data_IF_581686927546
#
_entry.id   IF_581686927546
#
_cell.length_a   1.000
_cell.length_b   1.000
_cell.length_c   1.000
_cell.angle_alpha   90.00
_cell.angle_beta   90.00
_cell.angle_gamma   90.00
#
_symmetry.space_group_name_H-M   'P 1'
#
loop_
_entity.id
_entity.type
_entity.pdbx_description
1 polymer ?
#
# COMPACT_ATOMS: atom_id res chain seq x y z
N UNK A 1 15.70 3.46 10.19
CA UNK A 1 14.80 4.00 10.18
C UNK A 1 14.72 4.73 11.47
N UNK A 2 14.11 6.22 11.36
CA UNK A 2 13.60 6.55 13.16
C UNK A 2 12.16 7.68 12.20
N UNK A 3 11.44 7.80 13.37
CA UNK A 3 10.02 8.49 12.52
C UNK A 3 10.58 10.53 13.60
N UNK A 4 9.32 11.09 13.25
CA UNK A 4 9.33 12.40 13.50
C UNK A 4 9.02 12.52 15.13
N UNK A 5 8.67 11.31 15.90
CA UNK A 5 8.87 11.59 17.17
C UNK A 5 9.56 11.74 18.02
N UNK A 6 10.10 13.21 18.99
CA UNK A 6 10.69 13.53 19.66
C UNK A 6 10.61 12.83 21.35
N UNK A 7 11.88 12.62 21.69
CA UNK A 7 12.34 12.00 23.17
C UNK A 7 11.34 12.19 24.28
N UNK A 8 10.59 13.03 24.22
CA UNK A 8 9.45 13.65 24.99
C UNK A 8 7.71 13.64 24.64
N UNK A 9 7.84 13.43 23.87
CA UNK A 9 6.39 12.80 23.20
C UNK A 9 5.84 11.04 23.08
N UNK A 10 4.79 11.25 23.17
CA UNK A 10 4.17 9.99 22.72
C UNK A 10 2.97 9.93 22.47
N UNK A 11 2.71 8.97 21.35
CA UNK A 11 1.74 8.27 20.48
C UNK A 11 0.65 7.77 21.78
N UNK A 12 -0.57 8.67 21.10
CA UNK A 12 -1.99 8.89 22.25
C UNK A 12 -3.07 8.11 21.53
N UNK A 13 -2.74 8.74 20.40
CA UNK A 13 -3.73 8.03 19.12
C UNK A 13 -3.32 7.99 17.85
N UNK A 14 -4.02 6.75 17.05
CA UNK A 14 -3.46 7.27 15.39
C UNK A 14 -5.36 7.25 14.82
N UNK A 15 -5.34 8.46 13.57
CA UNK A 15 -6.64 8.74 13.38
C UNK A 15 -6.45 8.22 12.26
N UNK A 16 -7.44 7.47 11.75
CA UNK A 16 -7.39 6.99 10.35
C UNK A 16 -8.96 7.55 9.75
N UNK A 17 -8.78 7.72 8.30
CA UNK A 17 -10.56 8.35 8.06
C UNK A 17 -11.36 6.89 7.58
N UNK A 18 -12.43 7.11 8.27
CA UNK A 18 -13.32 5.91 8.03
C UNK A 18 -13.35 5.35 6.73
N UNK A 19 -14.18 4.30 6.84
CA UNK A 19 -14.34 3.55 5.53
C UNK A 19 -14.91 4.19 4.25
N UNK A 20 -14.76 4.06 3.13
CA UNK A 20 -15.80 4.93 2.61
C UNK A 20 -15.93 3.36 1.73
N UNK A 21 -17.42 4.04 1.16
CA UNK A 21 -18.22 2.73 1.03
C UNK A 21 -17.56 2.18 -0.52
N UNK A 22 -17.39 3.34 -1.26
CA UNK A 22 -16.32 3.01 -2.52
C UNK A 22 -14.92 2.24 -2.66
N UNK A 23 -14.34 2.52 -1.56
CA UNK A 23 -13.19 2.12 -1.52
C UNK A 23 -12.94 0.28 -1.18
N UNK A 24 -12.08 0.11 -2.18
CA UNK A 24 -11.42 -1.40 -1.61
C UNK A 24 -10.32 -1.73 -0.99
N UNK A 25 -10.07 -2.46 -0.24
CA UNK A 25 -8.43 -2.39 0.88
C UNK A 25 -8.21 -4.29 0.99
N UNK A 26 -6.78 -4.40 0.64
CA UNK A 26 -6.60 -5.70 0.62
C UNK A 26 -5.24 -5.83 1.64
N UNK A 27 -4.91 -6.45 2.88
CA UNK A 27 -3.32 -6.50 2.69
C UNK A 27 -2.65 -7.94 2.44
N UNK A 28 -1.85 -8.19 1.94
CA UNK A 28 -1.55 -9.43 1.78
C UNK A 28 0.39 -9.83 2.46
N UNK A 29 0.69 -10.68 2.69
CA UNK A 29 1.90 -10.98 3.60
C UNK A 29 2.29 -12.27 3.26
N UNK A 30 3.59 -12.76 2.72
CA UNK A 30 4.12 -13.25 2.44
C UNK A 30 5.25 -13.55 4.40
N UNK A 31 4.92 -14.49 5.07
CA UNK A 31 5.29 -14.66 6.36
C UNK A 31 6.46 -15.49 6.64
N UNK A 32 7.59 -15.15 7.22
CA UNK A 32 8.24 -16.01 7.41
C UNK A 32 7.94 -17.01 8.85
N UNK A 33 7.83 -18.39 8.07
CA UNK A 33 7.59 -19.20 9.46
C UNK A 33 8.45 -19.45 10.72
N UNK A 34 9.87 -19.19 10.15
CA UNK A 34 10.66 -19.04 11.41
C UNK A 34 10.67 -18.13 12.43
N UNK A 35 10.68 -16.57 11.94
CA UNK A 35 10.53 -15.58 12.62
C UNK A 35 9.07 -14.64 12.95
N UNK A 36 8.06 -15.41 12.84
CA UNK A 36 6.78 -14.63 13.17
C UNK A 36 6.51 -13.47 12.14
N UNK A 37 7.58 -12.84 11.46
CA UNK A 37 7.52 -11.93 10.93
C UNK A 37 7.07 -11.74 8.94
N UNK A 38 6.96 -10.36 8.51
CA UNK A 38 6.57 -11.07 7.14
C UNK A 38 7.74 -10.78 6.11
N UNK A 39 8.09 -11.43 5.39
CA UNK A 39 8.99 -11.29 4.25
C UNK A 39 8.72 -10.32 3.64
N UNK A 40 7.89 -10.29 3.12
CA UNK A 40 7.12 -8.52 2.04
C UNK A 40 5.50 -9.07 2.91
N UNK A 41 5.07 -7.44 3.06
CA UNK A 41 3.61 -7.08 3.05
C UNK A 41 3.27 -6.21 2.29
N UNK A 42 1.93 -6.24 1.75
CA UNK A 42 1.72 -5.48 0.71
C UNK A 42 0.32 -4.76 1.42
N UNK A 43 0.26 -3.22 1.20
CA UNK A 43 -1.18 -3.00 1.96
C UNK A 43 -1.71 -2.69 0.17
N UNK A 44 -2.63 -2.46 -0.10
CA UNK A 44 -3.55 -1.74 -0.84
C UNK A 44 -5.36 -1.23 -0.63
N UNK A 45 -5.13 0.15 -0.92
CA UNK A 45 -6.77 0.83 -1.16
C UNK A 45 -6.65 1.46 -2.64
N UNK A 46 -7.76 0.93 -3.06
CA UNK A 46 -8.27 1.06 -4.47
C UNK A 46 -10.20 1.84 -4.55
N UNK A 47 -10.09 2.90 -5.44
CA UNK A 47 -11.21 3.31 -5.67
C UNK A 47 -11.53 3.40 -6.58
N UNK A 48 -12.92 2.81 -7.25
CA UNK A 48 -13.16 3.04 -8.50
C UNK A 48 -14.35 3.63 -8.69
N UNK A 49 -14.41 4.29 -9.90
CA UNK A 49 -15.78 5.07 -10.29
C UNK A 49 -16.10 4.51 -10.88
N UNK A 50 -17.44 4.58 -10.90
CA UNK A 50 -18.58 3.59 -11.25
C UNK A 50 -18.35 2.57 -11.96
N UNK A 51 -17.76 1.70 -10.96
CA UNK A 51 -17.11 0.57 -11.25
C UNK A 51 -15.88 0.04 -12.16
N UNK A 52 -15.49 1.01 -13.44
CA UNK A 52 -14.90 0.67 -14.37
C UNK A 52 -13.40 1.72 -13.74
N UNK A 53 -12.91 2.81 -14.04
CA UNK A 53 -11.78 3.06 -13.61
C UNK A 53 -11.37 3.35 -12.36
N UNK A 54 -10.13 2.94 -11.97
CA UNK A 54 -9.49 2.93 -10.70
C UNK A 54 -8.99 4.68 -10.25
N UNK A 55 -9.90 5.64 -9.70
CA UNK A 55 -9.33 7.10 -9.60
C UNK A 55 -8.24 7.49 -8.52
N UNK A 56 -8.45 6.25 -7.70
CA UNK A 56 -7.39 6.43 -6.56
C UNK A 56 -6.88 5.27 -6.23
N UNK A 57 -5.18 4.99 -6.03
CA UNK A 57 -4.60 3.87 -5.97
C UNK A 57 -3.34 4.08 -4.37
N UNK A 58 -3.39 3.89 -3.44
CA UNK A 58 -2.94 3.60 -2.44
C UNK A 58 -2.16 2.23 -2.12
N UNK A 59 -0.77 2.11 -2.52
CA UNK A 59 -0.03 0.95 -2.20
C UNK A 59 1.06 0.61 -1.81
N UNK A 60 1.37 0.44 -0.13
CA UNK A 60 2.22 0.25 0.54
C UNK A 60 3.22 -0.72 0.99
N UNK A 61 4.07 -1.26 0.72
CA UNK A 61 4.69 -2.47 0.95
C UNK A 61 5.89 -2.32 2.09
N UNK A 62 6.14 -3.53 3.08
CA UNK A 62 6.68 -3.45 4.01
C UNK A 62 7.43 -5.08 4.15
N UNK A 63 8.89 -5.00 4.69
CA UNK A 63 9.64 -5.85 5.03
C UNK A 63 11.11 -6.03 3.67
N UNK A 64 10.40 -5.16 2.87
CA UNK A 64 11.41 -5.65 1.48
C UNK A 64 12.31 -3.64 1.08
N UNK A 65 12.36 -3.07 2.63
CA UNK A 65 13.47 -1.72 2.76
C UNK A 65 13.67 -1.71 3.81
N UNK A 66 14.60 -0.06 4.24
CA UNK A 66 14.59 -0.12 5.71
C UNK A 66 13.96 0.43 6.43
N UNK A 67 12.15 0.81 6.35
CA UNK A 67 11.43 1.18 6.71
C UNK A 67 10.21 0.96 5.13
N UNK A 68 8.47 1.13 6.01
CA UNK A 68 8.00 0.65 4.94
C UNK A 68 8.01 1.71 4.39
N UNK A 69 7.39 1.70 2.88
CA UNK A 69 7.45 2.92 1.79
C UNK A 69 5.80 2.45 0.78
N UNK A 70 5.54 3.65 0.14
CA UNK A 70 4.66 4.06 -0.46
C UNK A 70 4.95 3.64 -2.05
N UNK A 71 4.87 2.55 -2.69
CA UNK A 71 5.17 2.27 -4.07
C UNK A 71 4.37 3.06 -4.93
N UNK A 72 4.95 4.55 -5.13
CA UNK A 72 3.88 5.73 -5.72
C UNK A 72 4.03 5.43 -7.54
N UNK A 73 5.09 5.01 -7.90
CA UNK A 73 4.91 4.37 -9.59
C UNK A 73 4.10 3.26 -9.42
N UNK A 74 3.73 2.57 -8.93
CA UNK A 74 2.65 1.29 -9.18
C UNK A 74 1.77 1.88 -8.96
N UNK A 75 1.00 3.24 -7.71
CA UNK A 75 -0.23 3.64 -7.97
C UNK A 75 -0.62 4.73 -8.75
N UNK A 76 0.88 5.26 -9.39
CA UNK A 76 0.74 6.09 -10.89
C UNK A 76 0.28 5.10 -12.05
N UNK A 77 0.77 4.15 -12.40
CA UNK A 77 0.66 2.99 -13.55
C UNK A 77 -0.95 2.57 -12.76
N UNK A 78 -1.24 2.21 -11.89
CA UNK A 78 -3.04 1.95 -11.85
C UNK A 78 -4.21 2.89 -12.13
N UNK A 79 -3.71 4.01 -11.75
CA UNK A 79 -4.69 5.63 -12.19
C UNK A 79 -5.12 5.36 -13.57
N UNK A 80 -6.60 5.47 -13.71
CA UNK A 80 -7.11 5.38 -15.12
C UNK A 80 -7.17 4.14 -15.67
N UNK A 81 -6.73 3.12 -14.99
CA UNK A 81 -6.39 2.03 -15.85
C UNK A 81 -8.01 1.00 -15.13
N UNK A 82 -8.56 0.16 -15.70
CA UNK A 82 -9.98 -0.57 -15.37
C UNK A 82 -9.15 -1.78 -13.87
N UNK A 83 -8.53 -2.16 -13.96
CA UNK A 83 -7.22 -3.33 -12.47
C UNK A 83 -7.45 -4.68 -13.51
N UNK A 84 -7.37 -4.57 -14.57
CA UNK A 84 -6.97 -5.74 -15.22
C UNK A 84 -5.64 -6.76 -14.52
N UNK A 85 -5.70 -7.64 -14.59
CA UNK A 85 -4.21 -8.53 -14.39
C UNK A 85 -3.45 -7.63 -15.05
N UNK A 86 -3.55 -7.08 -16.44
CA UNK A 86 -2.03 -7.28 -16.87
C UNK A 86 -1.11 -5.58 -16.78
N UNK A 87 -2.56 -4.79 -16.82
CA UNK A 87 -2.21 -3.50 -15.88
C UNK A 87 -1.60 -3.74 -14.67
N UNK A 88 -2.11 -4.68 -13.63
CA UNK A 88 -1.75 -4.69 -11.97
C UNK A 88 -0.31 -5.21 -12.58
N UNK A 89 -0.18 -5.99 -12.85
CA UNK A 89 1.54 -6.66 -13.24
C UNK A 89 2.03 -5.88 -13.94
N UNK A 90 1.93 -4.92 -14.45
CA UNK A 90 3.11 -3.80 -15.37
C UNK A 90 3.34 -2.49 -13.96
N UNK A 91 1.90 -2.27 -13.74
CA UNK A 91 2.24 -1.16 -12.43
C UNK A 91 3.57 -2.27 -11.28
N UNK A 92 2.76 -3.28 -10.94
CA UNK A 92 3.76 -3.97 -9.86
C UNK A 92 4.72 -4.16 -10.48
N UNK A 93 5.38 -4.08 -11.26
CA UNK A 93 6.68 -4.31 -12.22
C UNK A 93 7.70 -2.88 -11.36
N UNK A 94 7.17 -2.18 -11.21
CA UNK A 94 7.58 -0.58 -10.68
C UNK A 94 7.65 -0.58 -8.87
N UNK A 95 7.48 -1.86 -8.26
CA UNK A 95 7.21 -1.84 -7.06
C UNK A 95 8.47 -0.88 -6.16
N UNK A 96 9.37 -1.45 -6.29
CA UNK A 96 10.99 -0.72 -5.90
C UNK A 96 11.32 0.81 -6.83
N UNK A 97 10.56 1.45 -7.37
CA UNK A 97 10.56 2.74 -8.17
C UNK A 97 10.52 3.72 -7.88
N UNK A 98 10.78 3.85 -5.99
CA UNK A 98 9.92 4.89 -5.36
C UNK A 98 10.17 4.87 -3.96
#
# INVERSE_FOLDING_TARGET
FSTALADDEIVTEVRLMGPRDDAGSAFVSLSQKASGYSIVGVAAVIIKEGGSAITKAMVALTGVGEAPYRAKAVEAGLIGNEGTDEAIISAASHATDG
#
